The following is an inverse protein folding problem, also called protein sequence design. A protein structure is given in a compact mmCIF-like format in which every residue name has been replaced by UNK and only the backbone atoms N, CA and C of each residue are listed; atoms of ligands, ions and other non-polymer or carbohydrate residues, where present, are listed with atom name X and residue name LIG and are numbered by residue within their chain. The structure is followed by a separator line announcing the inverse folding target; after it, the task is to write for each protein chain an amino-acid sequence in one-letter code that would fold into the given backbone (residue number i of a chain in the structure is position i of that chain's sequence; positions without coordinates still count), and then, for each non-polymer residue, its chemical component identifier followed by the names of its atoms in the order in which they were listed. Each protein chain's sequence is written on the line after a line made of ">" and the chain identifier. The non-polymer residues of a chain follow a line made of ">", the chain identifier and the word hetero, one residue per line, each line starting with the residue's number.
data_IF_223371976602
#
_entry.id   IF_223371976602
#
_cell.length_a   1.000
_cell.length_b   1.000
_cell.length_c   1.000
_cell.angle_alpha   90.00
_cell.angle_beta   90.00
_cell.angle_gamma   90.00
#
_symmetry.space_group_name_H-M   'P 1'
#
loop_
_entity.id
_entity.type
_entity.pdbx_description
1 polymer ?
#
# COMPACT_ATOMS: atom_id res chain seq x y z
N UNK A 1 -3.14 -11.56 -7.00
CA UNK A 1 -2.44 -10.51 -6.50
C UNK A 1 -1.78 -11.63 -5.34
N UNK A 2 -0.30 -12.14 -4.91
CA UNK A 2 0.11 -12.29 -4.05
C UNK A 2 0.39 -11.42 -2.64
N UNK A 3 -0.42 -12.05 -1.82
CA UNK A 3 -0.08 -11.07 -0.68
C UNK A 3 1.47 -10.84 -0.19
N UNK A 4 1.08 -9.29 -0.56
CA UNK A 4 3.20 -9.03 0.29
C UNK A 4 3.30 -9.86 0.97
N UNK A 5 4.72 -10.55 1.49
CA UNK A 5 4.92 -11.19 2.70
C UNK A 5 5.54 -9.65 3.24
N UNK A 6 4.90 -9.51 4.81
CA UNK A 6 5.90 -8.83 5.61
C UNK A 6 6.83 -8.57 5.61
N UNK A 7 7.92 -7.53 5.65
CA UNK A 7 8.73 -7.47 5.40
C UNK A 7 9.30 -7.83 7.15
N UNK A 8 10.67 -8.40 7.37
CA UNK A 8 10.78 -8.81 8.84
C UNK A 8 11.01 -7.29 9.57
N UNK A 9 10.81 -6.97 11.28
CA UNK A 9 10.87 -6.34 11.64
C UNK A 9 12.00 -6.88 13.06
N UNK A 10 13.33 -6.12 13.09
CA UNK A 10 13.61 -5.91 14.20
C UNK A 10 13.16 -5.07 15.16
N UNK A 11 12.47 -6.01 16.55
CA UNK A 11 12.20 -5.28 17.71
C UNK A 11 12.76 -4.39 18.36
N UNK A 12 13.88 -4.84 18.80
CA UNK A 12 15.01 -4.19 19.73
C UNK A 12 15.44 -2.78 19.09
N UNK A 13 15.61 -1.67 19.48
CA UNK A 13 16.07 -0.44 19.03
C UNK A 13 17.71 -0.24 19.08
N UNK A 14 18.39 -0.79 20.13
CA UNK A 14 19.66 -1.08 19.67
C UNK A 14 20.44 -2.13 18.95
N UNK A 15 19.52 -3.29 18.60
CA UNK A 15 19.70 -4.44 17.58
C UNK A 15 19.49 -4.09 16.20
N UNK A 16 18.79 -3.00 16.32
CA UNK A 16 17.88 -2.34 15.01
C UNK A 16 19.69 -1.31 14.51
N UNK A 17 20.02 -0.59 15.44
CA UNK A 17 21.36 0.27 15.75
C UNK A 17 22.41 -0.21 15.15
N UNK A 18 22.77 -1.29 15.54
CA UNK A 18 23.62 -2.16 15.60
C UNK A 18 23.58 -3.08 13.95
N UNK A 19 22.74 -3.65 13.42
CA UNK A 19 22.20 -3.96 12.33
C UNK A 19 22.30 -2.87 11.62
N UNK A 20 21.51 -1.43 11.43
CA UNK A 20 21.66 -0.77 10.21
C UNK A 20 22.08 0.14 10.26
N UNK A 21 23.39 0.71 9.53
CA UNK A 21 24.03 1.77 9.60
C UNK A 21 23.52 3.00 9.60
N UNK A 22 22.39 2.79 8.74
CA UNK A 22 22.05 4.39 7.92
C UNK A 22 20.85 5.06 9.54
N UNK A 23 20.24 4.01 10.42
CA UNK A 23 19.24 4.07 11.33
C UNK A 23 20.48 4.74 11.84
N UNK A 24 21.80 4.01 12.57
CA UNK A 24 22.36 4.06 13.93
C UNK A 24 23.40 6.15 13.16
N UNK A 25 23.40 5.93 11.87
CA UNK A 25 23.94 7.31 11.40
C UNK A 25 22.99 8.53 11.47
N UNK A 26 21.92 8.17 11.35
CA UNK A 26 20.43 9.29 11.48
C UNK A 26 20.38 9.76 13.03
N UNK A 27 20.20 8.76 13.98
CA UNK A 27 19.56 8.92 15.28
C UNK A 27 21.10 9.68 16.33
N UNK A 28 22.09 9.16 15.98
CA UNK A 28 23.56 9.98 16.21
C UNK A 28 23.79 11.68 15.53
N UNK A 29 22.98 11.97 14.63
CA UNK A 29 22.85 13.20 13.86
C UNK A 29 21.33 13.80 14.47
N UNK A 30 20.62 13.34 14.94
CA UNK A 30 19.39 14.27 15.53
C UNK A 30 19.37 14.21 17.06
N UNK A 31 20.02 13.06 17.71
CA UNK A 31 19.91 13.43 19.00
C UNK A 31 20.27 14.21 19.93
N UNK A 32 21.56 14.97 19.39
CA UNK A 32 22.13 16.24 19.87
C UNK A 32 20.96 17.66 19.76
N UNK A 33 20.33 17.64 19.05
CA UNK A 33 19.49 18.59 18.64
C UNK A 33 17.75 18.67 19.38
N UNK A 34 17.52 17.28 19.19
CA UNK A 34 16.23 16.86 20.21
C UNK A 34 16.37 15.83 20.82
N UNK A 35 17.24 15.41 21.74
CA UNK A 35 17.36 14.57 22.42
C UNK A 35 17.22 12.77 21.44
N UNK A 36 17.43 11.97 22.78
CA UNK A 36 17.40 10.53 22.21
C UNK A 36 15.94 10.29 21.53
N UNK A 37 15.40 9.45 20.58
CA UNK A 37 14.25 9.34 19.97
C UNK A 37 13.24 8.38 20.77
N UNK A 38 12.51 8.40 20.95
CA UNK A 38 11.76 6.71 21.57
C UNK A 38 11.24 5.74 20.29
N UNK A 39 11.84 4.99 20.68
CA UNK A 39 11.59 4.02 19.78
C UNK A 39 10.48 2.84 20.25
N UNK A 40 9.03 2.69 18.95
CA UNK A 40 8.09 2.12 19.44
C UNK A 40 7.66 0.98 18.45
N UNK A 41 7.22 -0.12 18.75
CA UNK A 41 6.84 -0.95 17.37
C UNK A 41 5.30 -0.90 17.14
N UNK A 42 4.71 -0.48 18.01
CA UNK A 42 3.44 -0.07 17.43
C UNK A 42 2.71 1.04 18.13
N UNK A 43 2.19 2.08 17.28
CA UNK A 43 1.96 3.73 18.04
C UNK A 43 0.48 3.27 18.30
N UNK A 44 0.59 3.90 19.62
CA UNK A 44 -0.47 4.20 20.28
C UNK A 44 -1.09 5.59 20.20
N UNK A 45 -2.54 5.13 20.03
CA UNK A 45 -3.78 6.67 19.19
C UNK A 45 -3.59 7.84 20.59
N UNK A 46 -3.11 7.38 21.40
CA UNK A 46 -2.84 8.55 22.46
C UNK A 46 -1.44 9.07 22.41
N UNK A 47 -0.75 8.90 21.65
CA UNK A 47 0.28 9.44 21.12
C UNK A 47 0.25 10.97 20.38
N UNK A 48 -1.46 11.13 19.91
CA UNK A 48 -1.60 12.39 19.09
C UNK A 48 -1.53 13.16 20.19
N UNK A 49 -1.81 13.17 21.15
CA UNK A 49 -2.01 14.24 22.16
C UNK A 49 -0.40 15.32 22.68
N UNK A 50 0.33 14.12 21.81
CA UNK A 50 1.95 14.85 21.91
C UNK A 50 2.39 15.97 20.99
N UNK A 51 2.43 17.38 21.79
CA UNK A 51 2.84 18.71 20.83
C UNK A 51 4.07 18.20 19.98
N UNK A 52 4.97 17.84 20.69
CA UNK A 52 6.45 17.45 20.24
C UNK A 52 7.04 16.35 20.30
N UNK A 53 6.18 15.44 19.37
CA UNK A 53 6.82 14.10 19.09
C UNK A 53 8.30 13.69 18.77
N UNK A 54 8.86 12.72 19.46
CA UNK A 54 10.47 12.44 19.03
C UNK A 54 10.38 10.97 18.87
N UNK A 55 9.94 10.57 17.54
CA UNK A 55 9.61 8.74 17.56
C UNK A 55 9.92 8.51 16.50
N UNK A 56 10.70 7.37 16.65
CA UNK A 56 11.32 6.61 16.12
C UNK A 56 10.20 5.02 15.72
N UNK A 57 9.91 4.09 14.38
CA UNK A 57 9.24 3.23 14.66
C UNK A 57 9.54 2.62 13.41
N UNK A 58 9.90 1.21 13.18
CA UNK A 58 9.76 0.24 11.78
C UNK A 58 9.08 -0.08 10.99
N UNK A 59 9.06 0.06 9.59
CA UNK A 59 8.45 0.48 9.04
C UNK A 59 8.45 -1.35 7.79
N UNK A 60 9.44 -2.05 8.34
CA UNK A 60 9.99 -3.11 7.99
C UNK A 60 11.26 -3.05 7.07
N UNK A 61 12.23 -3.68 7.77
CA UNK A 61 13.70 -4.08 7.85
C UNK A 61 13.93 -3.64 6.49
N UNK A 62 15.36 -2.96 5.76
CA UNK A 62 15.69 -2.01 6.90
C UNK A 62 15.29 -0.42 6.79
N UNK A 63 13.55 -0.67 7.00
CA UNK A 63 13.18 0.95 6.52
C UNK A 63 12.60 1.44 8.58
N UNK A 64 12.72 2.78 8.35
CA UNK A 64 11.97 3.11 9.92
C UNK A 64 11.49 4.56 9.38
N UNK A 65 11.39 5.01 10.22
CA UNK A 65 10.42 6.11 10.40
C UNK A 65 10.77 7.23 11.32
N UNK A 66 10.75 8.03 11.22
CA UNK A 66 11.36 9.12 12.40
C UNK A 66 10.15 10.27 12.15
N UNK A 67 8.77 10.46 13.34
CA UNK A 67 7.84 11.38 13.46
C UNK A 67 8.82 12.73 14.49
N UNK A 68 8.73 13.78 14.16
CA UNK A 68 9.14 14.64 15.16
C UNK A 68 8.27 16.29 14.87
N UNK A 69 7.97 16.91 15.64
CA UNK A 69 8.16 18.51 15.59
C UNK A 69 8.95 19.22 16.43
N UNK A 70 9.52 20.32 16.12
CA UNK A 70 10.35 21.04 15.97
C UNK A 70 10.02 22.56 16.27
N UNK A 71 10.12 23.62 17.47
CA UNK A 71 10.03 25.07 17.10
C UNK A 71 9.83 25.48 15.77
N UNK A 72 9.40 25.88 15.28
CA UNK A 72 9.54 26.87 14.12
C UNK A 72 9.13 26.53 12.49
N UNK A 73 8.85 24.95 12.31
CA UNK A 73 8.15 24.32 11.29
C UNK A 73 6.89 24.11 11.54
N UNK A 74 6.23 24.29 10.44
CA UNK A 74 5.03 24.22 10.34
C UNK A 74 4.42 22.73 10.58
N UNK A 75 3.40 21.71 11.36
CA UNK A 75 2.99 20.32 11.00
C UNK A 75 4.52 19.69 11.62
N UNK A 76 4.01 18.23 11.66
CA UNK A 76 4.52 17.11 12.52
C UNK A 76 6.00 17.06 11.37
N UNK A 77 6.70 16.46 11.18
CA UNK A 77 7.66 15.92 10.26
C UNK A 77 7.90 14.21 10.15
N UNK A 78 7.61 13.66 8.72
CA UNK A 78 7.73 12.50 8.83
C UNK A 78 9.32 12.05 7.79
N UNK A 79 10.39 11.87 8.52
CA UNK A 79 11.25 11.08 8.10
C UNK A 79 11.42 9.55 7.71
N UNK A 80 11.45 9.07 6.40
CA UNK A 80 12.08 8.27 6.12
C UNK A 80 13.80 8.21 6.22
N UNK A 81 13.67 6.95 7.08
CA UNK A 81 14.75 6.73 7.11
C UNK A 81 15.37 5.28 6.70
N UNK A 82 15.95 5.17 5.21
CA UNK A 82 16.45 3.93 4.47
C UNK A 82 17.84 4.12 4.62
N UNK A 83 18.69 3.04 3.84
CA UNK A 83 19.98 2.92 3.27
C UNK A 83 19.98 4.18 2.20
N UNK A 84 20.94 4.62 2.05
CA UNK A 84 21.36 5.54 1.00
C UNK A 84 22.59 4.70 0.17
N UNK A 85 22.17 5.19 -1.25
CA UNK A 85 23.74 4.83 -2.25
C UNK A 85 24.23 5.95 -2.66
N UNK A 86 25.88 6.12 -1.95
CA UNK A 86 26.79 6.79 -2.86
C UNK A 86 26.59 6.83 -4.14
N UNK A 87 27.99 8.07 -4.34
CA UNK A 87 27.72 8.12 -5.58
C UNK A 87 28.75 6.83 -6.46
N UNK A 88 29.89 6.54 -5.90
CA UNK A 88 30.96 5.45 -6.39
C UNK A 88 29.99 4.18 -6.55
N UNK A 89 29.26 3.72 -5.42
CA UNK A 89 28.14 2.67 -5.59
C UNK A 89 27.35 2.74 -6.75
N UNK A 90 26.93 3.90 -6.78
CA UNK A 90 25.54 4.41 -7.48
C UNK A 90 26.27 4.42 -9.31
N UNK A 91 26.88 4.93 -9.29
CA UNK A 91 27.90 4.05 -10.41
C UNK A 91 27.97 2.57 -11.05
N UNK A 92 28.55 1.91 -10.17
CA UNK A 92 28.33 0.99 -9.82
C UNK A 92 27.02 0.03 -10.34
N UNK A 93 26.30 0.11 -9.38
CA UNK A 93 24.95 0.33 -10.06
C UNK A 93 24.46 -0.48 -11.18
N UNK A 94 24.80 1.13 -11.40
CA UNK A 94 24.15 0.97 -13.01
C UNK A 94 25.15 0.55 -13.94
N UNK A 95 26.00 0.14 -14.02
CA UNK A 95 27.16 -0.84 -14.58
C UNK A 95 26.58 -2.11 -14.04
N UNK A 96 26.11 -2.52 -13.36
CA UNK A 96 25.64 -3.97 -12.67
C UNK A 96 24.14 -3.76 -13.52
N UNK A 97 23.20 -2.60 -13.74
CA UNK A 97 22.02 -2.56 -14.47
C UNK A 97 22.01 -2.70 -15.73
N UNK A 98 23.06 -2.34 -16.44
CA UNK A 98 23.45 -2.81 -17.96
C UNK A 98 23.64 -4.19 -18.15
N UNK A 99 24.85 -4.88 -17.60
CA UNK A 99 25.02 -6.28 -17.12
C UNK A 99 23.70 -6.56 -16.96
N UNK A 100 22.52 -6.85 -16.21
CA UNK A 100 21.41 -7.26 -16.32
C UNK A 100 20.81 -7.30 -17.20
N UNK A 101 20.55 -6.01 -18.17
CA UNK A 101 19.68 -5.72 -19.26
C UNK A 101 20.25 -6.79 -20.39
N UNK A 102 21.82 -7.10 -20.47
CA UNK A 102 22.58 -8.16 -21.14
C UNK A 102 22.02 -9.29 -21.06
N UNK A 103 21.83 -9.80 -19.47
CA UNK A 103 21.69 -10.87 -19.27
C UNK A 103 20.26 -11.25 -19.39
N UNK A 104 18.99 -10.36 -19.36
CA UNK A 104 17.45 -10.62 -19.25
C UNK A 104 17.08 -11.26 -20.68
N UNK A 105 18.26 -10.42 -21.84
CA UNK A 105 17.94 -10.74 -23.04
C UNK A 105 17.74 -11.74 -23.31
N UNK A 106 18.41 -13.05 -22.92
CA UNK A 106 18.53 -14.23 -23.45
C UNK A 106 17.90 -14.91 -22.62
N UNK A 107 16.64 -14.65 -21.04
CA UNK A 107 16.02 -15.55 -20.74
C UNK A 107 14.49 -15.69 -21.12
N UNK A 108 13.74 -16.72 -21.32
CA UNK A 108 12.39 -16.29 -21.60
C UNK A 108 11.83 -15.06 -20.77
N UNK A 109 10.36 -14.42 -21.34
CA UNK A 109 9.71 -13.23 -20.64
C UNK A 109 8.84 -14.45 -19.61
N UNK A 110 9.29 -13.90 -18.56
CA UNK A 110 8.20 -14.31 -17.51
C UNK A 110 6.86 -14.29 -17.78
N UNK A 111 5.96 -15.30 -17.50
CA UNK A 111 4.68 -14.91 -17.72
C UNK A 111 3.98 -14.15 -16.81
N UNK A 112 3.16 -13.80 -16.91
CA UNK A 112 2.11 -12.26 -16.16
C UNK A 112 1.50 -13.18 -14.87
N UNK A 113 1.99 -14.28 -14.51
CA UNK A 113 1.45 -14.69 -13.05
C UNK A 113 2.50 -15.01 -12.38
N UNK A 114 3.98 -14.65 -12.68
CA UNK A 114 5.07 -15.40 -12.35
C UNK A 114 5.72 -13.88 -11.44
N UNK A 115 5.90 -14.00 -10.52
CA UNK A 115 6.50 -12.86 -9.59
C UNK A 115 7.86 -12.60 -9.88
N UNK A 116 8.27 -11.61 -10.48
CA UNK A 116 9.12 -10.98 -11.21
C UNK A 116 10.73 -10.58 -10.14
N UNK A 117 10.54 -10.58 -9.04
CA UNK A 117 10.85 -10.40 -7.89
C UNK A 117 12.36 -11.32 -7.45
N UNK A 118 11.64 -12.72 -7.50
CA UNK A 118 12.96 -13.67 -7.12
C UNK A 118 13.49 -14.16 -8.71
N UNK A 119 13.40 -13.54 -10.26
CA UNK A 119 13.51 -13.42 -11.13
C UNK A 119 14.90 -12.21 -11.54
N UNK A 120 14.15 -11.37 -11.20
CA UNK A 120 15.57 -10.21 -10.96
C UNK A 120 16.17 -10.41 -10.13
N UNK A 121 16.13 -11.34 -8.65
CA UNK A 121 17.29 -11.41 -8.01
C UNK A 121 18.75 -12.69 -8.28
N UNK A 122 18.01 -13.40 -9.21
CA UNK A 122 18.63 -14.30 -10.17
C UNK A 122 19.61 -13.67 -11.15
N UNK A 123 18.94 -13.02 -12.25
CA UNK A 123 19.54 -12.05 -12.51
C UNK A 123 20.61 -10.86 -12.11
N UNK A 124 20.31 -10.88 -10.94
CA UNK A 124 21.23 -9.70 -10.07
C UNK A 124 22.42 -10.51 -9.78
N UNK A 125 22.08 -11.56 -8.84
CA UNK A 125 23.29 -12.60 -8.67
C UNK A 125 24.37 -13.07 -9.71
N UNK A 126 23.43 -13.38 -11.14
CA UNK A 126 24.54 -13.48 -12.20
C UNK A 126 25.50 -12.47 -12.54
N UNK A 127 24.97 -11.21 -12.45
CA UNK A 127 25.63 -10.29 -12.61
C UNK A 127 26.99 -9.79 -11.59
N UNK A 128 26.76 -9.98 -10.53
CA UNK A 128 27.51 -9.59 -9.44
C UNK A 128 28.63 -10.68 -8.97
N UNK A 129 29.31 -10.47 -8.44
CA UNK A 129 30.27 -11.33 -7.25
C UNK A 129 30.50 -10.33 -6.16
N UNK A 130 30.63 -11.23 -4.77
CA UNK A 130 30.97 -10.69 -3.77
C UNK A 130 32.19 -11.20 -3.45
N UNK A 131 32.92 -10.10 -3.25
CA UNK A 131 34.25 -10.16 -2.73
C UNK A 131 34.51 -11.21 -1.51
N UNK A 132 35.55 -12.25 -1.40
CA UNK A 132 35.83 -12.97 -0.83
C UNK A 132 35.43 -14.35 -1.03
N UNK A 133 34.16 -14.45 -1.77
CA UNK A 133 33.77 -15.38 -2.50
C UNK A 133 34.13 -16.06 -3.86
N UNK A 134 35.56 -17.34 -3.51
CA UNK A 134 35.99 -17.42 -4.68
C UNK A 134 35.13 -18.12 -5.44
N UNK A 135 35.00 -18.08 -6.77
CA UNK A 135 34.32 -18.73 -7.57
C UNK A 135 35.09 -20.29 -8.31
N UNK A 136 35.31 -21.29 -7.71
CA UNK A 136 36.71 -22.38 -7.85
C UNK A 136 36.22 -23.03 -9.18
N UNK A 137 36.89 -22.33 -10.51
CA UNK A 137 37.08 -23.04 -11.50
C UNK A 137 37.15 -22.33 -12.84
N UNK A 138 37.16 -23.09 -13.79
CA UNK A 138 37.45 -22.24 -14.89
C UNK A 138 36.85 -21.43 -15.72
N UNK A 139 35.61 -21.20 -14.82
CA UNK A 139 34.05 -20.08 -15.10
C UNK A 139 34.47 -18.80 -14.16
N UNK A 140 35.31 -19.03 -13.39
CA UNK A 140 35.49 -17.76 -12.72
C UNK A 140 36.54 -16.84 -13.49
N UNK A 141 37.77 -16.75 -14.52
CA UNK A 141 38.05 -16.48 -15.40
C UNK A 141 37.48 -15.73 -16.43
N UNK A 142 36.68 -16.15 -16.74
CA UNK A 142 35.98 -15.77 -18.08
C UNK A 142 34.58 -14.98 -17.89
N UNK A 143 34.48 -14.91 -16.48
CA UNK A 143 32.92 -14.22 -15.43
C UNK A 143 33.01 -13.19 -15.74
N UNK A 144 32.43 -12.39 -16.69
CA UNK A 144 32.31 -10.91 -16.49
C UNK A 144 31.13 -10.27 -15.44
N UNK A 145 31.41 -10.90 -14.50
CA UNK A 145 30.67 -10.42 -12.95
C UNK A 145 31.48 -9.19 -12.62
N UNK A 146 30.72 -8.15 -12.01
CA UNK A 146 30.54 -7.37 -11.43
C UNK A 146 31.10 -7.51 -10.47
N UNK A 147 32.86 -7.05 -9.67
CA UNK A 147 32.98 -7.33 -8.07
C UNK A 147 32.38 -6.45 -6.99
N UNK A 148 31.91 -6.52 -6.21
CA UNK A 148 30.99 -5.59 -4.83
C UNK A 148 31.06 -6.66 -3.40
N UNK A 149 31.56 -5.55 -2.68
CA UNK A 149 31.26 -5.83 -1.12
C UNK A 149 30.07 -6.41 -0.82
N UNK A 150 30.02 -6.94 0.08
CA UNK A 150 28.90 -7.17 0.74
C UNK A 150 27.96 -6.11 1.34
N UNK A 151 28.06 -5.10 1.66
CA UNK A 151 27.23 -3.99 1.80
C UNK A 151 27.05 -3.42 0.25
N UNK A 152 27.62 -3.04 -0.54
CA UNK A 152 27.70 -2.77 -1.53
C UNK A 152 26.29 -3.60 -2.70
N UNK A 153 26.60 -5.17 -1.96
CA UNK A 153 25.45 -5.71 -2.81
C UNK A 153 24.05 -5.91 -1.76
N UNK A 154 24.17 -5.65 -0.64
CA UNK A 154 22.68 -5.70 0.42
C UNK A 154 22.06 -4.20 -0.21
N UNK A 155 22.53 -3.04 -0.06
CA UNK A 155 22.20 -2.12 -0.82
C UNK A 155 21.88 -1.95 -2.25
N UNK A 156 22.70 -2.26 -3.27
CA UNK A 156 21.96 -2.93 -4.52
C UNK A 156 20.90 -3.17 -4.99
N UNK A 157 20.88 -4.42 -4.16
CA UNK A 157 19.85 -5.41 -3.84
C UNK A 157 18.68 -4.81 -3.06
N UNK A 158 18.36 -4.14 -2.47
CA UNK A 158 17.10 -3.67 -1.90
C UNK A 158 16.87 -2.43 -2.60
N UNK A 159 17.81 -1.23 -3.32
CA UNK A 159 17.18 -0.01 -4.91
C UNK A 159 16.61 -1.05 -5.68
N UNK A 160 17.30 -2.28 -5.97
CA UNK A 160 16.97 -3.09 -7.34
C UNK A 160 15.12 -3.32 -7.07
N UNK A 161 14.99 -4.52 -5.59
CA UNK A 161 13.73 -4.91 -5.34
C UNK A 161 13.17 -3.60 -5.01
N UNK A 162 13.33 -2.25 -4.51
CA UNK A 162 12.33 -1.35 -4.00
C UNK A 162 11.92 -0.55 -5.51
N UNK A 163 13.10 -0.31 -6.68
CA UNK A 163 12.51 0.39 -7.48
C UNK A 163 11.59 -0.57 -8.71
N UNK A 164 12.07 -1.23 -8.56
CA UNK A 164 11.82 -2.36 -10.05
C UNK A 164 10.21 -3.38 -9.46
N UNK A 165 10.37 -3.90 -8.41
CA UNK A 165 9.49 -4.75 -7.64
C UNK A 165 8.00 -3.88 -6.92
N UNK A 166 8.83 -2.77 -5.97
CA UNK A 166 8.05 -2.44 -5.22
C UNK A 166 7.93 -0.75 -5.28
N UNK A 167 7.44 0.40 -4.85
CA UNK A 167 6.95 1.48 -4.94
C UNK A 167 7.40 2.53 -5.10
N UNK A 168 8.98 2.14 -5.33
CA UNK A 168 10.48 3.13 -5.53
C UNK A 168 10.14 3.93 -4.40
N UNK A 169 10.86 4.97 -3.87
CA UNK A 169 10.86 5.92 -3.00
C UNK A 169 9.36 5.91 -2.01
N UNK A 170 8.76 5.31 -2.89
CA UNK A 170 7.35 5.63 -1.48
C UNK A 170 7.15 4.20 -1.02
N UNK A 171 8.01 3.07 -1.68
CA UNK A 171 7.75 1.90 -0.32
C UNK A 171 7.74 2.25 0.99
N UNK A 172 8.31 2.99 1.78
CA UNK A 172 8.14 2.67 3.05
C UNK A 172 6.95 3.68 3.15
N UNK A 173 5.99 4.58 2.51
CA UNK A 173 5.03 4.84 2.50
C UNK A 173 4.07 3.82 2.61
N UNK A 174 3.95 3.00 1.53
CA UNK A 174 3.28 2.03 1.45
C UNK A 174 3.55 1.38 2.20
N UNK A 175 4.40 0.89 3.20
CA UNK A 175 4.94 -0.43 4.24
C UNK A 175 4.20 -0.07 5.53
N UNK A 176 3.94 1.30 5.71
CA UNK A 176 3.56 1.84 6.96
C UNK A 176 2.14 1.17 7.17
N UNK A 177 1.85 0.94 8.07
CA UNK A 177 0.26 1.07 8.36
C UNK A 177 -0.55 1.74 9.03
N UNK A 178 0.45 2.80 9.37
CA UNK A 178 -0.56 4.00 10.23
C UNK A 178 -0.70 4.96 9.18
N UNK A 179 -0.53 5.26 8.03
CA UNK A 179 -0.92 6.15 6.65
C UNK A 179 -2.23 5.67 6.03
N UNK A 180 -3.21 6.47 5.89
CA UNK A 180 -4.27 6.63 5.13
C UNK A 180 -4.31 6.73 3.57
N UNK A 181 -3.64 8.27 3.69
CA UNK A 181 -3.50 8.84 2.55
C UNK A 181 -1.75 9.48 2.11
N UNK A 182 -1.71 9.18 1.16
CA UNK A 182 -0.41 9.84 0.06
C UNK A 182 -0.98 10.60 -0.72
N UNK A 183 -0.37 12.22 -0.63
CA UNK A 183 -0.64 13.22 -1.37
C UNK A 183 0.42 13.83 -2.26
N UNK A 184 0.52 13.55 -3.34
CA UNK A 184 1.62 14.53 -3.97
C UNK A 184 0.83 15.10 -5.06
N UNK A 185 0.84 16.86 -4.20
CA UNK A 185 0.31 17.82 -5.11
C UNK A 185 0.94 18.33 -6.39
N UNK A 186 1.81 17.77 -7.00
CA UNK A 186 2.96 18.60 -7.79
C UNK A 186 4.31 18.25 -7.58
N UNK A 187 5.49 18.87 -8.16
CA UNK A 187 6.75 18.95 -7.95
C UNK A 187 6.84 19.43 -6.30
N UNK A 188 7.32 18.68 -5.25
CA UNK A 188 7.78 19.06 -4.12
C UNK A 188 7.88 17.99 -3.64
N UNK A 189 7.04 18.36 -1.70
CA UNK A 189 7.14 17.31 -0.30
C UNK A 189 5.96 16.44 -0.96
N UNK A 190 5.91 15.44 -0.46
CA UNK A 190 4.72 14.01 -0.38
C UNK A 190 4.33 14.82 1.07
N UNK A 191 2.84 14.61 0.91
CA UNK A 191 2.39 14.56 2.46
C UNK A 191 1.32 13.63 2.67
N UNK A 192 1.32 13.26 3.61
CA UNK A 192 0.20 12.06 3.79
C UNK A 192 -0.39 12.40 4.99
N UNK A 193 -1.68 11.47 5.17
CA UNK A 193 -2.49 11.33 6.57
C UNK A 193 -1.95 10.06 7.47
N UNK A 194 -1.58 10.22 8.82
CA UNK A 194 -1.67 9.68 9.67
C UNK A 194 -2.26 9.11 10.54
N UNK A 195 -2.85 8.00 10.69
CA UNK A 195 -4.26 7.78 12.11
C UNK A 195 -4.07 8.50 13.29
N UNK A 196 -2.28 8.75 13.47
CA UNK A 196 -2.76 9.31 14.88
C UNK A 196 -2.02 10.85 14.73
N UNK A 197 -1.04 11.26 13.83
CA UNK A 197 -0.96 12.56 13.97
C UNK A 197 -1.20 13.60 12.62
N UNK A 198 -2.29 13.26 12.00
CA UNK A 198 -3.03 13.71 11.14
C UNK A 198 -2.02 13.72 9.99
N UNK A 199 -2.77 15.45 9.01
CA UNK A 199 -1.36 15.70 8.38
C UNK A 199 -0.16 15.81 8.52
N UNK A 200 0.73 15.41 7.95
CA UNK A 200 2.05 14.98 7.87
C UNK A 200 2.96 15.57 7.08
N UNK A 201 4.08 16.01 6.69
CA UNK A 201 5.47 16.53 5.95
C UNK A 201 6.28 15.43 5.63
N UNK A 202 6.14 14.46 5.26
CA UNK A 202 7.26 13.98 4.49
C UNK A 202 8.56 14.61 4.09
N UNK A 203 10.17 13.88 4.14
CA UNK A 203 11.38 14.27 3.45
C UNK A 203 11.32 13.82 2.36
N UNK A 204 10.05 13.03 1.48
CA UNK A 204 10.38 12.55 0.46
C UNK A 204 9.53 13.68 -0.76
N UNK A 205 10.70 13.26 -1.96
CA UNK A 205 10.22 14.98 -2.53
C UNK A 205 10.42 14.36 -4.15
N UNK A 206 9.78 15.13 -5.36
CA UNK A 206 9.79 14.96 -6.41
C UNK A 206 10.13 16.10 -6.67
N UNK A 207 11.79 16.31 -7.40
CA UNK A 207 12.63 17.87 -7.60
C UNK A 207 12.01 18.38 -8.88
N UNK A 208 11.70 17.47 -9.91
CA UNK A 208 11.39 18.39 -10.89
C UNK A 208 10.58 17.11 -11.40
N UNK A 209 9.38 18.08 -12.90
CA UNK A 209 8.34 17.29 -13.39
C UNK A 209 8.57 15.82 -14.52
N UNK A 210 10.31 16.05 -14.96
CA UNK A 210 10.53 14.34 -15.40
C UNK A 210 10.85 13.65 -14.11
N UNK A 211 11.11 13.87 -13.03
CA UNK A 211 11.16 12.91 -12.08
C UNK A 211 9.73 12.59 -11.66
N UNK A 212 8.57 13.42 -11.30
CA UNK A 212 7.28 12.94 -11.30
C UNK A 212 6.83 12.39 -12.12
N UNK A 213 6.46 12.64 -13.73
CA UNK A 213 5.90 12.30 -14.84
C UNK A 213 6.32 10.61 -15.13
N UNK A 214 8.01 10.85 -14.89
CA UNK A 214 8.05 8.93 -14.82
C UNK A 214 7.85 8.11 -13.90
N UNK A 215 7.62 8.69 -13.40
CA UNK A 215 6.91 7.95 -11.64
C UNK A 215 5.37 7.52 -11.92
N UNK A 216 4.37 8.53 -12.26
CA UNK A 216 3.33 8.18 -12.59
C UNK A 216 3.06 7.36 -13.98
N UNK A 217 3.99 7.68 -15.06
CA UNK A 217 3.86 6.48 -16.27
C UNK A 217 3.99 5.25 -16.01
N UNK A 218 5.10 4.85 -15.01
CA UNK A 218 5.80 3.76 -14.81
C UNK A 218 4.88 3.10 -14.15
N UNK A 219 4.16 4.06 -12.71
CA UNK A 219 3.31 3.15 -11.92
C UNK A 219 1.80 3.15 -12.38
N UNK A 220 1.51 3.96 -13.22
CA UNK A 220 0.05 3.63 -14.13
C UNK A 220 -0.02 2.30 -14.97
N UNK A 221 1.27 1.91 -15.82
CA UNK A 221 1.55 1.17 -16.44
C UNK A 221 1.48 0.30 -15.91
N UNK A 222 2.04 -0.49 -14.41
CA UNK A 222 1.92 -1.70 -13.66
C UNK A 222 0.82 -1.90 -13.59
N UNK A 223 -0.10 -0.97 -12.97
CA UNK A 223 -1.77 -1.02 -12.83
C UNK A 223 -2.55 -1.36 -13.92
N UNK A 224 -2.00 -1.47 -14.81
CA UNK A 224 -2.69 -1.73 -16.74
C UNK A 224 -3.58 -0.75 -16.47
N UNK A 225 -3.31 0.58 -16.40
CA UNK A 225 -4.30 2.31 -16.53
C UNK A 225 -3.34 3.17 -16.83
N UNK A 226 -2.57 2.95 -18.39
CA UNK A 226 -1.56 4.02 -18.45
C UNK A 226 -2.19 5.44 -18.71
N UNK A 227 -1.74 6.29 -18.01
CA UNK A 227 -1.87 7.88 -18.13
C UNK A 227 -1.67 8.32 -20.01
N UNK A 228 -2.07 9.11 -19.97
CA UNK A 228 -1.27 9.94 -21.64
C UNK A 228 -2.04 11.38 -21.33
N UNK A 229 -1.53 12.26 -22.31
CA UNK A 229 -2.22 13.39 -22.95
C UNK A 229 -3.89 13.73 -23.11
N UNK A 230 -4.05 12.57 -23.45
CA UNK A 230 -5.47 12.22 -24.09
C UNK A 230 -6.64 11.74 -23.04
N UNK A 231 -4.99 10.83 -22.10
CA UNK A 231 -6.04 10.45 -21.10
C UNK A 231 -5.30 10.94 -19.75
N UNK A 232 -5.74 11.86 -19.09
CA UNK A 232 -4.87 12.52 -18.08
C UNK A 232 -5.25 12.36 -16.51
N UNK A 233 -6.67 12.16 -16.69
CA UNK A 233 -7.16 12.03 -15.35
C UNK A 233 -7.32 10.10 -15.05
N UNK A 234 -6.78 9.28 -14.50
CA UNK A 234 -7.12 8.11 -14.27
C UNK A 234 -7.05 7.51 -12.90
N UNK A 235 -8.29 6.60 -12.20
CA UNK A 235 -8.73 5.63 -11.16
C UNK A 235 -7.92 4.16 -11.51
N UNK A 236 -6.99 4.09 -10.77
CA UNK A 236 -6.57 2.69 -10.61
C UNK A 236 -6.69 2.12 -9.23
N UNK A 237 -6.09 0.29 -9.21
CA UNK A 237 -5.94 -0.39 -7.61
C UNK A 237 -4.27 -0.79 -8.04
N UNK A 238 -3.50 -0.18 -6.77
CA UNK A 238 -2.25 -0.51 -6.64
C UNK A 238 -2.08 -2.22 -6.50
N UNK A 239 -0.94 -2.78 -6.56
CA UNK A 239 -1.01 -4.12 -6.41
C UNK A 239 -1.20 -4.58 -4.66
N UNK A 240 -0.92 -4.10 -3.89
CA UNK A 240 -1.37 -3.87 -2.66
C UNK A 240 -3.01 -3.91 -2.15
N UNK A 241 -3.63 -3.56 -3.20
CA UNK A 241 -5.22 -3.28 -3.21
C UNK A 241 -5.40 -1.39 -2.92
N UNK A 242 -4.51 -0.72 -2.51
CA UNK A 242 -4.63 0.71 -2.18
C UNK A 242 -5.30 1.42 -3.38
N UNK A 243 -6.14 2.40 -3.54
CA UNK A 243 -6.25 3.25 -4.80
C UNK A 243 -5.86 4.37 -5.29
N UNK A 244 -5.24 4.57 -6.05
CA UNK A 244 -4.72 5.85 -6.34
C UNK A 244 -5.80 6.82 -7.93
N UNK A 245 -5.71 8.05 -7.53
CA UNK A 245 -5.82 8.56 -8.71
C UNK A 245 -4.66 9.34 -8.96
N UNK A 246 -4.18 9.12 -10.74
CA UNK A 246 -3.56 9.90 -11.13
C UNK A 246 -4.14 11.18 -11.55
N UNK A 247 -2.80 12.82 -11.97
CA UNK A 247 -3.37 13.55 -12.88
C UNK A 247 -2.73 13.67 -13.53
N UNK A 248 -1.79 13.79 -14.53
CA UNK A 248 -0.99 14.01 -15.81
C UNK A 248 -0.87 15.34 -16.68
N UNK A 249 0.06 15.92 -16.28
CA UNK A 249 0.30 17.14 -16.96
C UNK A 249 -0.15 18.23 -16.87
N UNK A 250 1.08 19.39 -16.63
CA UNK A 250 0.58 21.01 -16.11
C UNK A 250 -0.24 21.25 -16.53
N UNK A 251 -0.94 21.07 -18.05
CA UNK A 251 -2.13 22.02 -18.69
C UNK A 251 -3.37 21.62 -17.66
N UNK A 252 -3.20 20.52 -16.84
CA UNK A 252 -4.18 19.99 -15.84
C UNK A 252 -3.73 20.73 -14.43
N UNK A 253 -3.02 19.99 -14.16
CA UNK A 253 -2.53 20.45 -12.73
C UNK A 253 -0.68 21.32 -12.72
N UNK A 254 -1.42 22.56 -12.23
CA UNK A 254 -0.05 23.91 -12.39
C UNK A 254 0.84 23.16 -11.40
N UNK A 255 0.84 22.98 -10.64
CA UNK A 255 2.13 22.70 -9.88
C UNK A 255 3.00 21.15 -10.04
N UNK A 256 2.70 21.01 -11.17
CA UNK A 256 2.65 19.48 -12.37
C UNK A 256 1.99 18.60 -11.87
N UNK A 257 1.84 17.55 -12.39
CA UNK A 257 1.52 15.88 -12.38
C UNK A 257 1.28 15.73 -11.16
N UNK A 258 0.12 14.65 -10.49
CA UNK A 258 0.02 14.98 -9.24
C UNK A 258 -1.05 13.67 -9.06
N UNK A 259 -0.66 12.74 -7.95
CA UNK A 259 -1.25 11.70 -7.58
C UNK A 259 -1.89 11.63 -5.89
N UNK A 260 -3.18 11.19 -5.93
CA UNK A 260 -3.71 10.47 -4.44
C UNK A 260 -3.76 9.42 -4.07
N UNK A 261 -3.35 8.75 -2.77
CA UNK A 261 -3.29 7.18 -2.77
C UNK A 261 -4.07 7.12 -1.83
N UNK A 262 -5.01 6.26 -1.51
CA UNK A 262 -5.77 6.12 -0.67
C UNK A 262 -5.27 4.76 -0.10
N UNK A 263 -4.84 4.81 1.06
CA UNK A 263 -4.05 3.06 1.29
C UNK A 263 -5.16 1.99 1.92
N UNK A 264 -5.06 0.47 1.57
CA UNK A 264 -5.81 -0.26 1.80
C UNK A 264 -5.73 -0.48 3.13
N UNK A 265 -6.79 -0.90 4.11
CA UNK A 265 -6.28 -1.37 5.73
C UNK A 265 -6.41 -2.61 5.61
N UNK A 266 -5.27 -3.80 5.45
CA UNK A 266 -5.15 -5.33 5.88
C UNK A 266 -5.85 -6.03 6.78
N UNK A 267 -5.79 -5.27 8.02
CA UNK A 267 -6.70 -5.20 9.24
C UNK A 267 -8.04 -4.90 9.51
N UNK A 268 -9.21 -5.19 8.91
CA UNK A 268 -10.39 -4.54 9.12
C UNK A 268 -10.59 -4.05 10.59
N UNK A 269 -11.33 -3.29 10.96
CA UNK A 269 -11.30 -2.84 12.61
C UNK A 269 -12.48 -4.15 12.95
N UNK A 270 -12.30 -4.05 14.32
CA UNK A 270 -12.77 -5.72 14.55
C UNK A 270 -14.48 -4.56 15.37
N UNK A 271 -15.80 -5.74 15.57
CA UNK A 271 -16.93 -5.21 15.85
C UNK A 271 -16.15 -4.80 17.89
N UNK A 272 -15.36 -5.34 18.62
CA UNK A 272 -15.07 -5.18 19.63
C UNK A 272 -14.12 -4.20 19.71
N UNK A 273 -13.31 -3.27 18.67
CA UNK A 273 -12.78 -2.25 18.79
C UNK A 273 -14.14 -1.15 18.49
N UNK A 274 -14.92 -1.37 17.92
CA UNK A 274 -16.18 -0.13 17.26
C UNK A 274 -16.52 -0.16 18.51
N UNK A 275 -17.22 -1.09 19.41
CA UNK A 275 -17.58 -1.10 20.52
C UNK A 275 -16.63 -0.29 22.01
N UNK A 276 -15.53 -0.43 22.10
CA UNK A 276 -14.45 0.18 22.99
C UNK A 276 -14.20 1.59 22.61
N UNK A 277 -14.55 2.12 21.59
CA UNK A 277 -14.54 3.63 20.92
C UNK A 277 -16.12 4.13 21.13
N UNK A 278 -17.19 3.69 21.39
CA UNK A 278 -18.45 3.69 22.01
C UNK A 278 -19.30 4.36 20.36
N UNK A 279 -18.75 3.88 19.43
CA UNK A 279 -19.57 3.71 18.41
C UNK A 279 -21.06 2.88 18.26
N UNK A 280 -20.66 2.18 18.95
CA UNK A 280 -22.09 1.72 19.69
C UNK A 280 -21.74 1.08 20.80
N UNK A 281 -23.13 0.31 21.24
CA UNK A 281 -23.39 -0.40 22.49
C UNK A 281 -23.01 -1.95 22.68
N UNK A 282 -22.45 -2.70 23.35
CA UNK A 282 -22.67 -4.12 23.20
C UNK A 282 -24.15 -4.89 23.17
N UNK A 283 -25.04 -4.07 23.46
CA UNK A 283 -26.54 -4.69 23.12
C UNK A 283 -26.85 -4.91 21.91
N UNK A 284 -26.36 -3.39 21.06
CA UNK A 284 -26.33 -3.29 19.68
C UNK A 284 -26.07 -4.37 19.04
N UNK A 285 -24.40 -4.61 19.14
CA UNK A 285 -23.49 -5.57 18.12
C UNK A 285 -24.41 -6.67 18.28
N UNK A 286 -24.71 -6.97 19.94
CA UNK A 286 -25.40 -8.68 20.03
C UNK A 286 -27.01 -8.62 19.04
N UNK A 287 -27.76 -7.53 19.15
CA UNK A 287 -28.83 -7.34 18.17
C UNK A 287 -28.30 -7.73 16.87
N UNK A 288 -27.47 -6.68 16.55
CA UNK A 288 -26.98 -6.85 14.94
C UNK A 288 -26.55 -8.40 14.67
N UNK A 289 -25.25 -8.89 15.32
CA UNK A 289 -25.36 -10.82 15.75
C UNK A 289 -26.44 -11.03 15.30
N UNK A 290 -27.16 -11.29 15.82
CA UNK A 290 -28.67 -12.25 15.92
C UNK A 290 -29.06 -11.88 14.76
N UNK A 291 -29.63 -10.91 14.00
CA UNK A 291 -29.78 -10.38 12.66
C UNK A 291 -29.39 -10.84 11.50
N UNK A 292 -27.83 -11.02 11.41
CA UNK A 292 -27.22 -11.20 10.41
C UNK A 292 -26.91 -12.95 10.40
N UNK A 293 -26.35 -13.25 11.53
CA UNK A 293 -26.83 -15.00 11.59
C UNK A 293 -28.04 -15.33 10.87
N UNK A 294 -29.01 -14.74 11.46
CA UNK A 294 -30.50 -15.17 10.74
C UNK A 294 -30.69 -14.56 9.26
N UNK A 295 -29.99 -14.25 8.51
CA UNK A 295 -30.58 -14.00 7.05
C UNK A 295 -31.03 -12.69 6.93
N UNK A 296 -31.07 -10.97 7.80
CA UNK A 296 -31.67 -9.77 7.88
C UNK A 296 -30.75 -9.03 6.99
N UNK A 297 -31.29 -8.48 6.07
CA UNK A 297 -30.75 -7.34 5.73
C UNK A 297 -30.44 -6.25 6.68
N UNK A 298 -29.60 -5.14 6.30
CA UNK A 298 -28.99 -4.31 7.24
C UNK A 298 -28.28 -3.42 5.82
N UNK A 299 -28.63 -1.86 6.11
CA UNK A 299 -27.89 -0.75 5.48
C UNK A 299 -27.23 -0.07 6.83
N UNK A 300 -25.83 0.43 6.90
CA UNK A 300 -25.27 1.07 7.60
C UNK A 300 -25.20 2.68 6.79
N UNK A 301 -26.32 3.52 6.94
CA UNK A 301 -26.31 4.89 6.77
C UNK A 301 -25.36 6.08 7.76
N UNK A 302 -25.27 6.87 6.57
CA UNK A 302 -24.44 8.28 7.02
C UNK A 302 -24.02 9.21 6.34
N UNK A 303 -23.46 10.23 6.29
CA UNK A 303 -22.52 11.11 6.18
C UNK A 303 -21.49 10.51 5.01
N UNK A 304 -20.79 11.26 4.07
CA UNK A 304 -19.53 10.92 4.01
C UNK A 304 -17.99 10.86 4.93
N UNK A 305 -17.39 10.32 5.31
CA UNK A 305 -16.38 9.53 6.39
C UNK A 305 -16.87 9.74 7.74
N UNK A 306 -18.05 9.46 7.33
CA UNK A 306 -19.18 9.02 9.19
C UNK A 306 -18.46 7.77 9.56
N UNK A 307 -17.84 6.81 8.82
CA UNK A 307 -17.52 5.63 9.37
C UNK A 307 -17.92 3.82 8.99
N UNK A 308 -19.02 4.63 8.15
CA UNK A 308 -20.19 3.71 7.64
C UNK A 308 -19.29 2.55 6.98
N UNK A 309 -18.52 2.39 6.40
CA UNK A 309 -17.70 1.17 5.67
C UNK A 309 -16.83 0.35 6.71
N UNK A 310 -16.47 1.33 8.09
CA UNK A 310 -15.71 0.65 8.94
C UNK A 310 -16.86 -0.52 9.91
N UNK A 311 -18.03 0.16 10.11
CA UNK A 311 -18.81 -0.04 10.70
C UNK A 311 -19.92 -1.71 10.15
N UNK A 312 -19.98 -1.42 8.69
CA UNK A 312 -19.92 -2.51 8.00
C UNK A 312 -19.03 -3.69 8.19
N UNK A 313 -17.62 -3.15 7.55
CA UNK A 313 -16.63 -4.59 8.10
C UNK A 313 -16.47 -5.05 9.22
N UNK A 314 -16.97 -4.01 10.80
CA UNK A 314 -16.67 -4.87 11.43
C UNK A 314 -18.11 -5.87 11.70
N UNK A 315 -19.21 -5.67 11.13
CA UNK A 315 -20.37 -6.34 11.44
C UNK A 315 -20.41 -7.87 10.88
N UNK A 316 -19.44 -7.40 9.37
CA UNK A 316 -19.53 -8.75 8.51
C UNK A 316 -18.86 -9.79 9.17
N UNK A 317 -18.31 -9.71 10.29
CA UNK A 317 -17.55 -10.92 11.10
C UNK A 317 -18.86 -11.90 11.61
N UNK A 318 -20.18 -11.32 12.22
CA UNK A 318 -21.29 -11.87 12.52
C UNK A 318 -22.09 -13.05 11.47
N UNK A 319 -21.77 -12.92 9.63
CA UNK A 319 -22.13 -13.52 9.14
C UNK A 319 -21.49 -15.18 9.50
N UNK A 320 -22.38 -16.16 9.17
CA UNK A 320 -21.98 -17.45 9.55
C UNK A 320 -20.58 -18.20 8.87
N UNK A 321 -19.26 -18.72 9.44
CA UNK A 321 -18.41 -18.78 8.99
C UNK A 321 -18.38 -19.98 8.01
N UNK A 322 -19.39 -20.59 7.61
CA UNK A 322 -19.59 -21.36 6.42
C UNK A 322 -20.37 -20.73 5.56
N UNK A 323 -20.61 -19.37 5.17
CA UNK A 323 -21.08 -18.99 4.45
C UNK A 323 -20.61 -18.37 2.98
N UNK A 324 -20.97 -18.53 1.75
CA UNK A 324 -20.78 -18.16 0.71
C UNK A 324 -21.27 -16.30 1.09
N UNK A 325 -19.98 -15.54 1.04
CA UNK A 325 -20.44 -13.97 0.90
C UNK A 325 -20.00 -13.44 -0.36
N UNK A 326 -20.42 -12.73 -0.63
CA UNK A 326 -20.52 -11.72 -2.48
C UNK A 326 -20.31 -10.54 -2.33
N UNK A 327 -19.08 -9.84 -2.76
CA UNK A 327 -18.60 -8.56 -2.47
C UNK A 327 -18.98 -8.13 -3.95
N UNK A 328 -19.84 -6.94 -4.29
CA UNK A 328 -19.83 -6.09 -5.79
C UNK A 328 -19.42 -4.36 -4.86
N UNK A 329 -18.31 -3.90 -5.15
CA UNK A 329 -17.73 -2.55 -4.77
C UNK A 329 -16.96 -1.97 -5.94
N UNK A 330 -17.19 -0.52 -6.47
CA UNK A 330 -16.94 -0.14 -7.08
C UNK A 330 -14.96 0.10 -6.97
N UNK A 331 -14.41 -0.03 -5.59
CA UNK A 331 -13.36 0.05 -5.16
C UNK A 331 -13.19 -0.93 -4.17
N UNK A 332 -12.17 -1.58 -4.18
CA UNK A 332 -12.03 -2.79 -2.91
C UNK A 332 -11.83 -1.89 -1.45
N UNK A 333 -12.91 -2.29 -0.48
CA UNK A 333 -12.56 -1.96 0.66
C UNK A 333 -13.26 -2.69 1.95
N UNK A 334 -13.84 -3.65 1.49
CA UNK A 334 -14.23 -4.51 2.55
C UNK A 334 -13.58 -5.85 2.17
N UNK A 335 -13.05 -6.07 3.18
CA UNK A 335 -12.45 -7.78 3.91
C UNK A 335 -13.03 -8.45 4.26
N UNK A 336 -13.26 -9.66 3.84
CA UNK A 336 -14.48 -10.60 4.37
C UNK A 336 -13.28 -11.62 5.14
N UNK A 337 -14.11 -12.14 6.16
CA UNK A 337 -12.91 -13.33 6.91
C UNK A 337 -13.49 -14.73 6.30
N UNK A 338 -14.34 -14.76 5.77
CA UNK A 338 -15.35 -16.41 5.29
C UNK A 338 -14.11 -16.97 4.23
N UNK A 339 -14.25 -18.17 4.42
CA UNK A 339 -13.19 -19.16 2.98
C UNK A 339 -13.84 -18.60 1.67
N UNK A 340 -15.52 -18.85 1.87
CA UNK A 340 -16.10 -18.71 0.61
C UNK A 340 -16.26 -17.40 -0.09
N UNK A 341 -15.49 -16.67 -0.17
CA UNK A 341 -16.07 -15.01 -0.46
C UNK A 341 -15.35 -15.15 -2.10
N UNK A 342 -16.52 -14.45 -2.67
CA UNK A 342 -16.51 -13.92 -4.15
C UNK A 342 -16.45 -12.56 -4.11
N UNK A 343 -15.07 -12.29 -4.73
CA UNK A 343 -14.81 -10.55 -4.57
C UNK A 343 -14.94 -10.12 -6.30
N UNK A 344 -15.79 -8.74 -6.48
CA UNK A 344 -15.77 -8.39 -7.91
C UNK A 344 -16.29 -6.49 -7.54
N UNK A 345 -15.10 -6.70 -8.35
CA UNK A 345 -14.83 -4.95 -8.80
C UNK A 345 -15.45 -4.48 -10.38
N UNK A 346 -16.30 -2.94 -9.93
CA UNK A 346 -16.39 -2.77 -10.94
C UNK A 346 -15.65 -2.29 -12.53
N UNK A 347 -15.62 -2.45 -13.50
CA UNK A 347 -14.91 -2.15 -14.25
C UNK A 347 -14.80 -0.60 -15.61
N UNK A 348 -14.42 0.40 -15.35
CA UNK A 348 -14.12 1.06 -16.74
C UNK A 348 -13.22 0.90 -17.71
N UNK A 349 -13.69 0.95 -18.06
CA UNK A 349 -13.33 0.31 -19.63
C UNK A 349 -13.04 1.78 -21.40
N UNK A 350 -14.86 2.16 -21.07
CA UNK A 350 -14.82 3.34 -21.54
C UNK A 350 -16.30 2.80 -22.35
N UNK A 351 -17.39 3.68 -22.49
CA UNK A 351 -18.47 3.80 -22.86
C UNK A 351 -19.43 2.22 -23.12
N UNK A 352 -18.96 1.21 -24.00
CA UNK A 352 -19.34 -0.05 -23.84
C UNK A 352 -18.91 -1.18 -23.37
N UNK A 353 -17.78 -1.13 -22.79
CA UNK A 353 -17.50 -2.12 -22.38
C UNK A 353 -17.05 -2.41 -20.54
N UNK A 354 -18.15 -1.38 -20.36
CA UNK A 354 -18.26 -1.01 -18.53
C UNK A 354 -18.81 -2.13 -18.10
N UNK A 355 -18.17 -2.77 -16.80
CA UNK A 355 -19.37 -3.74 -15.92
C UNK A 355 -19.52 -2.88 -14.41
N UNK A 356 -20.44 -2.28 -14.52
CA UNK A 356 -21.29 -1.69 -13.62
C UNK A 356 -21.41 -2.60 -12.57
N UNK A 357 -21.59 -2.00 -11.06
CA UNK A 357 -22.01 -2.40 -10.08
C UNK A 357 -23.66 -3.47 -10.41
N UNK A 358 -24.48 -2.72 -10.85
CA UNK A 358 -25.70 -3.20 -11.79
C UNK A 358 -25.53 -4.39 -12.82
N UNK A 359 -24.34 -5.03 -13.76
CA UNK A 359 -23.87 -6.15 -13.94
C UNK A 359 -23.81 -7.02 -13.46
N UNK A 360 -22.63 -6.37 -12.16
CA UNK A 360 -22.18 -7.56 -11.42
C UNK A 360 -23.58 -7.75 -10.33
N UNK A 361 -24.36 -7.13 -10.06
CA UNK A 361 -25.40 -7.75 -8.55
C UNK A 361 -26.23 -8.68 -9.51
N UNK A 362 -26.98 -8.37 -10.73
CA UNK A 362 -27.54 -9.22 -11.55
C UNK A 362 -26.89 -11.30 -11.88
N UNK A 363 -25.51 -10.79 -11.32
CA UNK A 363 -24.83 -11.73 -11.67
C UNK A 363 -24.67 -12.65 -10.22
N UNK A 364 -25.03 -12.07 -9.45
CA UNK A 364 -24.94 -12.70 -8.01
C UNK A 364 -26.30 -13.22 -7.67
N UNK A 365 -27.48 -13.00 -8.63
CA UNK A 365 -28.49 -13.98 -8.19
C UNK A 365 -28.67 -15.09 -8.81
N UNK A 366 -27.28 -15.41 -9.75
CA UNK A 366 -27.24 -16.88 -10.31
C UNK A 366 -25.67 -17.44 -9.52
N UNK A 367 -25.28 -16.76 -8.44
CA UNK A 367 -24.29 -17.01 -7.71
C UNK A 367 -24.82 -17.75 -6.37
N UNK A 368 -25.94 -17.99 -6.46
CA UNK A 368 -26.08 -17.92 -4.93
C UNK A 368 -25.45 -17.94 -3.62
N UNK A 369 -25.31 -16.47 -3.53
CA UNK A 369 -24.18 -16.21 -2.12
C UNK A 369 -25.49 -16.73 -0.89
N UNK A 370 -24.76 -16.80 0.28
CA UNK A 370 -25.90 -16.30 1.76
C UNK A 370 -25.87 -15.41 1.97
N UNK A 371 -24.78 -14.06 1.58
CA UNK A 371 -24.75 -12.61 1.69
C UNK A 371 -24.15 -12.11 0.41
N UNK A 372 -25.11 -10.94 0.12
CA UNK A 372 -24.63 -9.78 -0.58
C UNK A 372 -23.88 -8.65 -0.10
N UNK A 373 -22.99 -8.54 -0.22
CA UNK A 373 -22.21 -6.89 0.17
C UNK A 373 -22.24 -6.48 -0.90
N UNK A 374 -22.83 -4.98 -1.12
CA UNK A 374 -22.79 -4.10 -1.62
C UNK A 374 -21.66 -2.76 -1.02
N UNK A 375 -21.03 -2.65 -1.88
CA UNK A 375 -19.91 -1.26 -0.86
C UNK A 375 -20.53 0.06 -0.35
N UNK A 376 -21.47 0.74 -1.52
CA UNK A 376 -22.45 1.78 -1.28
C UNK A 376 -23.14 1.92 -2.48
N UNK A 377 -24.49 1.89 -1.89
CA UNK A 377 -25.93 2.12 -3.39
C UNK A 377 -25.68 3.72 -3.25
N UNK A 378 -25.90 4.29 -4.12
CA UNK A 378 -25.73 5.45 -4.92
C UNK A 378 -27.07 5.82 -6.56
N UNK A 379 -27.23 4.47 -6.80
CA UNK A 379 -28.03 4.28 -8.18
C UNK A 379 -29.06 3.40 -8.08
N UNK A 380 -28.52 2.87 -9.55
CA UNK A 380 -29.99 2.34 -10.31
C UNK A 380 -29.60 0.63 -9.80
N UNK A 381 -28.26 0.23 -9.50
CA UNK A 381 -28.25 -0.86 -8.86
C UNK A 381 -28.55 -0.97 -7.21
N UNK A 382 -29.15 -0.17 -6.42
CA UNK A 382 -30.51 -0.11 -5.44
C UNK A 382 -31.37 -0.87 -5.82
N UNK A 383 -32.10 -1.09 -6.85
CA UNK A 383 -33.28 -1.63 -7.46
C UNK A 383 -32.86 -3.46 -7.44
N UNK A 384 -31.31 -3.70 -7.90
CA UNK A 384 -31.10 -4.79 -7.96
C UNK A 384 -31.21 -5.73 -6.37
N UNK A 385 -30.53 -4.65 -6.31
CA UNK A 385 -30.44 -4.97 -4.32
C UNK A 385 -31.53 -5.31 -3.68
N UNK A 386 -32.25 -4.13 -3.69
CA UNK A 386 -34.01 -4.77 -3.46
C UNK A 386 -34.63 -6.37 -4.06
N UNK A 387 -34.30 -6.67 -5.37
CA UNK A 387 -34.51 -7.49 -6.20
C UNK A 387 -33.96 -8.80 -5.11
N UNK A 388 -32.93 -8.64 -4.92
CA UNK A 388 -31.89 -9.80 -4.03
C UNK A 388 -32.60 -10.28 -2.94
N UNK A 389 -33.21 -9.12 -2.49
CA UNK A 389 -33.64 -9.51 -0.99
C UNK A 389 -34.99 -9.91 -1.25
N UNK A 390 -35.69 -9.87 -2.49
CA UNK A 390 -36.99 -10.28 -2.88
C UNK A 390 -37.08 -11.65 -3.00
N UNK A 391 -36.26 -12.09 -3.51
CA UNK A 391 -35.43 -13.10 -4.11
C UNK A 391 -34.91 -14.22 -3.01
N UNK A 392 -34.58 -14.07 -1.80
CA UNK A 392 -34.50 -14.86 -0.82
C UNK A 392 -32.69 -14.76 -0.52
N UNK A 393 -31.84 -13.27 -1.19
CA UNK A 393 -30.45 -13.16 -0.61
C UNK A 393 -30.42 -12.41 0.16
N UNK A 394 -29.73 -12.09 1.61
CA UNK A 394 -29.74 -10.97 2.36
C UNK A 394 -28.79 -10.05 1.66
N UNK A 395 -29.19 -9.09 1.70
CA UNK A 395 -28.18 -7.95 1.35
C UNK A 395 -27.66 -6.66 2.82
N UNK A 396 -26.43 -6.66 2.42
CA UNK A 396 -25.66 -5.62 3.34
C UNK A 396 -25.26 -4.71 2.61
N UNK A 397 -25.09 -3.13 2.71
CA UNK A 397 -24.72 -2.03 1.87
C UNK A 397 -24.20 -0.60 3.16
N UNK A 398 -23.82 -0.25 2.55
CA UNK A 398 -23.47 1.27 2.96
C UNK A 398 -24.41 2.28 2.00
N UNK A 399 -25.04 3.05 2.61
CA UNK A 399 -25.72 4.22 1.68
C UNK A 399 -25.67 5.82 2.52
#
# INVERSE_FOLDING_TARGET
>A
MGRRKKLPITEDFSEAMSKFSHLKEYVKKVTPKMGEPEYHLALDRNLKFIDFPNIIYPVGDPMFVHIYKERGIEGKQYVVIEPSMGDDVRKKYDEVMDRMIELANRLPVPDKTENIGPVLIKIFDEAVQIKGTKETGIKGMFSNKKIVSKPEYDIMRYFLLRDRVGYSKLEPLFNDPYLEDIHCVGVGNIKCIHKVFEMIHTNLIFRNDLELNKYILETSERVERPVSDARSVVDAIMPDGSRVNFIYGREISLEGSSFTVRKFSDVPVSITQVVSWGTMSDEIAAYIWLALENGMNMFVCGETASGKTTTLNACVAFIKPDAKVYTVENTPEVTIPHSTWQHLVTREAGKDTDVTMFHLLLAALRSRPNYIIVGEIRGTEGNVAFEAMQTGHPVISTF
#
